data_IF_500109897552
#
_entry.id   IF_500109897552
#
_cell.length_a   1.000
_cell.length_b   1.000
_cell.length_c   1.000
_cell.angle_alpha   90.00
_cell.angle_beta   90.00
_cell.angle_gamma   90.00
#
_symmetry.space_group_name_H-M   'P 1'
#
loop_
_entity.id
_entity.type
_entity.pdbx_description
1 polymer ?
#
# COMPACT_ATOMS: atom_id res chain seq x y z
N UNK A 1 -1.61 -28.51 -1.93
CA UNK A 1 -1.74 -26.66 -2.51
C UNK A 1 -1.07 -26.18 -2.40
N UNK A 2 -0.32 -25.33 -3.52
CA UNK A 2 0.53 -23.91 -3.48
C UNK A 2 -0.55 -22.94 -3.11
N UNK A 3 -0.06 -22.29 -2.19
CA UNK A 3 -0.36 -20.91 -1.79
C UNK A 3 -1.08 -20.30 -3.14
N UNK A 4 -2.46 -19.70 -3.00
CA UNK A 4 -2.73 -19.10 -3.53
C UNK A 4 -2.19 -17.40 -3.69
N UNK A 5 -1.30 -17.33 -4.67
CA UNK A 5 -0.29 -16.00 -5.02
C UNK A 5 -1.65 -14.92 -4.99
N UNK A 6 -1.48 -14.34 -3.76
CA UNK A 6 -2.89 -12.51 -3.19
C UNK A 6 -3.00 -12.28 -4.87
N UNK A 7 -4.28 -12.49 -5.50
CA UNK A 7 -4.21 -11.95 -6.68
C UNK A 7 -4.39 -10.42 -6.23
N UNK A 8 -3.36 -9.64 -6.47
CA UNK A 8 -3.34 -8.00 -6.49
C UNK A 8 -4.28 -7.48 -7.47
N UNK A 9 -5.31 -6.74 -7.11
CA UNK A 9 -5.94 -6.12 -7.52
C UNK A 9 -5.80 -4.66 -8.21
N UNK A 10 -5.56 -4.69 -9.42
CA UNK A 10 -5.15 -3.66 -10.39
C UNK A 10 -5.60 -2.06 -9.63
N UNK A 11 -4.77 -1.42 -9.91
CA UNK A 11 -5.24 0.16 -9.35
C UNK A 11 -6.59 0.19 -10.48
N UNK A 12 -6.26 0.37 -11.77
CA UNK A 12 -7.84 0.08 -12.46
C UNK A 12 -8.72 -0.29 -12.13
N UNK A 13 -8.57 -1.26 -11.70
CA UNK A 13 -9.98 -2.35 -11.12
C UNK A 13 -10.75 -1.52 -9.57
N UNK A 14 -9.69 -1.48 -8.81
CA UNK A 14 -10.18 -0.87 -7.47
C UNK A 14 -10.95 0.51 -7.79
N UNK A 15 -10.33 1.87 -8.68
CA UNK A 15 -10.80 2.50 -9.38
C UNK A 15 -12.24 2.74 -9.81
N UNK A 16 -12.48 1.68 -10.37
CA UNK A 16 -13.74 1.57 -11.48
C UNK A 16 -14.87 1.05 -10.05
N UNK A 17 -14.13 -0.12 -9.53
CA UNK A 17 -14.99 -0.86 -8.24
C UNK A 17 -15.80 0.92 -7.38
N UNK A 18 -14.89 0.99 -6.94
CA UNK A 18 -15.46 2.18 -6.31
C UNK A 18 -16.28 3.03 -6.92
N UNK A 19 -16.05 3.87 -8.09
CA UNK A 19 -16.55 4.65 -8.86
C UNK A 19 -18.01 4.05 -9.32
N UNK A 20 -18.05 2.62 -9.77
CA UNK A 20 -19.35 2.22 -9.73
C UNK A 20 -20.33 2.26 -8.82
N UNK A 21 -19.81 2.01 -7.18
CA UNK A 21 -20.35 2.06 -6.08
C UNK A 21 -20.97 3.66 -6.07
N UNK A 22 -20.29 4.22 -6.32
CA UNK A 22 -20.31 5.62 -5.54
C UNK A 22 -21.61 6.65 -7.15
N UNK A 23 -21.77 6.16 -8.19
CA UNK A 23 -22.54 6.18 -9.39
C UNK A 23 -23.66 6.03 -8.46
N UNK A 24 -24.23 4.69 -8.10
CA UNK A 24 -25.21 4.47 -7.30
C UNK A 24 -26.45 3.35 -8.06
N UNK A 25 -25.62 3.20 -9.24
CA UNK A 25 -26.32 1.96 -10.42
C UNK A 25 -26.35 0.53 -9.97
N UNK A 26 -25.14 -0.01 -9.16
CA UNK A 26 -25.06 -0.91 -8.27
C UNK A 26 -24.55 -1.21 -7.48
N UNK A 27 -25.17 -2.39 -6.97
CA UNK A 27 -25.08 -3.22 -5.65
C UNK A 27 -23.71 -3.22 -5.71
N UNK A 28 -23.08 -3.54 -4.12
CA UNK A 28 -21.63 -4.03 -4.13
C UNK A 28 -22.20 -6.15 -4.65
N UNK A 29 -23.07 -6.24 -4.57
CA UNK A 29 -22.87 -7.52 -5.00
C UNK A 29 -22.92 -8.05 -6.47
N UNK A 30 -23.43 -6.90 -7.51
CA UNK A 30 -23.27 -6.96 -8.67
C UNK A 30 -22.00 -7.01 -9.04
N UNK A 31 -21.56 -5.78 -8.33
CA UNK A 31 -19.89 -5.04 -8.33
C UNK A 31 -19.39 -6.55 -8.35
N UNK A 32 -18.88 -6.98 -7.12
CA UNK A 32 -18.64 -8.51 -6.85
C UNK A 32 -18.78 -9.19 -7.98
N UNK A 33 -20.09 -9.60 -8.41
CA UNK A 33 -19.99 -10.97 -9.67
C UNK A 33 -19.50 -10.28 -10.94
N UNK A 34 -19.62 -8.84 -11.51
CA UNK A 34 -18.83 -8.70 -12.48
C UNK A 34 -17.35 -8.42 -12.53
N UNK A 35 -16.57 -8.07 -11.35
CA UNK A 35 -15.19 -8.25 -11.24
C UNK A 35 -14.79 -9.33 -11.06
N UNK A 36 -15.63 -10.66 -10.14
CA UNK A 36 -15.16 -11.97 -10.04
C UNK A 36 -14.31 -11.60 -8.45
N UNK A 37 -15.07 -10.40 -7.98
CA UNK A 37 -14.29 -10.52 -6.42
C UNK A 37 -15.28 -10.99 -5.25
N UNK A 38 -14.17 -11.20 -4.09
CA UNK A 38 -15.21 -11.72 -3.12
C UNK A 38 -15.23 -10.24 -2.20
N UNK A 39 -16.76 -10.33 -1.89
CA UNK A 39 -17.50 -9.20 -0.95
C UNK A 39 -16.08 -8.61 0.06
N UNK A 40 -15.21 -9.57 0.76
CA UNK A 40 -14.60 -9.05 1.61
C UNK A 40 -13.75 -7.96 0.90
N UNK A 41 -13.13 -8.23 -0.16
CA UNK A 41 -12.04 -7.52 -1.12
C UNK A 41 -12.38 -6.37 -1.35
N UNK A 42 -14.18 -6.54 -1.91
CA UNK A 42 -14.54 -4.65 -1.95
C UNK A 42 -14.53 -4.07 -0.88
N UNK A 43 -14.90 -4.38 0.58
CA UNK A 43 -15.22 -3.81 1.70
C UNK A 43 -13.62 -3.30 1.98
N UNK A 44 -12.72 -4.17 1.74
CA UNK A 44 -11.31 -3.98 2.10
C UNK A 44 -10.63 -2.44 1.46
N UNK A 45 -10.83 -2.22 -0.14
CA UNK A 45 -10.38 -1.27 -0.90
C UNK A 45 -11.36 -0.50 -0.49
N UNK A 46 -12.53 -0.04 -0.37
CA UNK A 46 -13.80 0.93 0.29
C UNK A 46 -12.98 1.69 1.29
N UNK A 47 -12.77 0.46 2.53
CA UNK A 47 -12.32 0.75 3.43
C UNK A 47 -10.92 1.93 3.59
N UNK A 48 -9.94 1.07 2.88
CA UNK A 48 -8.36 1.93 2.27
C UNK A 48 -8.78 3.39 1.70
N UNK A 49 -9.68 3.53 0.85
CA UNK A 49 -9.97 4.42 -0.04
C UNK A 49 -10.59 5.71 0.92
N UNK A 50 -11.44 5.42 2.18
CA UNK A 50 -12.08 6.29 2.81
C UNK A 50 -11.07 6.33 4.13
N UNK A 51 -9.90 5.43 4.54
CA UNK A 51 -8.89 5.96 5.42
C UNK A 51 -7.68 6.88 4.77
N UNK A 52 -8.04 6.76 3.17
CA UNK A 52 -7.12 7.88 2.34
C UNK A 52 -7.69 9.24 2.13
N UNK A 53 -9.06 9.23 2.50
CA UNK A 53 -9.77 10.66 2.52
C UNK A 53 -10.83 10.77 1.36
N UNK A 54 -10.94 9.41 0.40
CA UNK A 54 -11.75 9.44 -0.60
C UNK A 54 -13.51 9.53 0.23
N UNK A 55 -14.23 10.24 -0.03
CA UNK A 55 -15.49 10.18 0.21
C UNK A 55 -16.67 9.74 -1.23
N UNK A 56 -17.89 10.03 -0.54
CA UNK A 56 -18.69 8.90 -1.67
C UNK A 56 -19.61 10.92 -2.36
N UNK A 57 -19.19 11.13 -3.79
CA UNK A 57 -19.53 12.08 -4.12
C UNK A 57 -18.29 12.47 -4.97
N UNK A 58 -16.93 12.20 -4.61
CA UNK A 58 -15.66 13.13 -5.16
C UNK A 58 -15.06 11.72 -5.57
N UNK A 59 -14.57 12.36 -6.74
CA UNK A 59 -13.52 11.27 -7.77
C UNK A 59 -12.61 10.63 -7.46
N UNK A 60 -12.53 9.54 -7.60
CA UNK A 60 -12.06 8.65 -6.87
C UNK A 60 -10.29 8.52 -8.00
N UNK A 61 -8.97 9.42 -7.09
CA UNK A 61 -7.87 9.37 -7.52
C UNK A 61 -7.47 8.31 -7.03
N UNK A 62 -5.81 8.20 -7.87
CA UNK A 62 -5.32 6.56 -7.79
C UNK A 62 -4.20 6.82 -6.40
N UNK A 63 -3.94 7.59 -5.61
CA UNK A 63 -3.90 8.08 -4.13
C UNK A 63 -4.56 7.01 -3.78
N UNK A 64 -6.31 6.97 -3.53
CA UNK A 64 -7.04 6.62 -2.41
C UNK A 64 -6.81 5.16 -3.12
N UNK A 65 -6.40 4.45 -3.96
CA UNK A 65 -6.23 3.12 -3.87
C UNK A 65 -5.07 2.51 -4.26
N UNK A 66 -3.88 3.32 -3.98
CA UNK A 66 -2.69 3.10 -4.65
C UNK A 66 -2.10 1.59 -3.56
N UNK A 67 -1.60 0.52 -3.79
CA UNK A 67 -1.04 -0.33 -2.46
C UNK A 67 0.12 -0.07 -2.53
N UNK A 68 0.19 1.27 -1.75
CA UNK A 68 1.54 1.69 -0.79
C UNK A 68 2.28 0.21 -0.35
N UNK A 69 3.04 0.02 -0.32
CA UNK A 69 4.06 -1.21 -0.09
C UNK A 69 3.66 -1.77 1.68
N UNK A 70 3.35 -2.22 2.37
CA UNK A 70 2.71 -2.47 3.76
C UNK A 70 4.49 -2.51 4.31
N UNK A 71 4.43 -1.39 5.22
CA UNK A 71 6.15 -1.22 5.62
C UNK A 71 5.78 -2.55 6.75
N UNK A 72 7.22 -3.37 6.02
CA UNK A 72 7.54 -4.75 6.78
C UNK A 72 7.99 -4.24 7.96
N UNK A 73 8.05 -5.33 8.92
CA UNK A 73 8.62 -5.11 9.93
C UNK A 73 9.64 -5.08 9.59
N UNK A 74 10.29 -3.99 10.56
CA UNK A 74 11.95 -3.05 10.63
C UNK A 74 12.45 -4.71 10.27
N UNK A 75 13.28 -4.86 8.85
CA UNK A 75 14.54 -5.88 9.46
C UNK A 75 15.45 -4.97 10.28
N UNK A 76 15.91 -5.82 11.47
CA UNK A 76 16.44 -5.42 12.27
C UNK A 76 17.87 -5.30 11.16
N UNK A 77 18.55 -4.68 10.67
CA UNK A 77 20.14 -4.50 9.96
C UNK A 77 20.74 -5.60 11.00
N UNK A 78 21.12 -6.14 10.56
CA UNK A 78 22.46 -7.31 11.51
C UNK A 78 23.78 -5.90 11.02
N UNK A 79 23.57 -5.12 12.24
CA UNK A 79 24.94 -4.72 12.37
C UNK A 79 26.07 -4.85 12.36
N UNK A 80 27.15 -4.87 11.80
CA UNK A 80 28.48 -5.42 11.22
C UNK A 80 29.00 -4.91 12.68
N UNK A 81 30.11 -5.86 13.42
CA UNK A 81 30.96 -5.44 14.40
C UNK A 81 31.35 -4.07 14.60
N UNK A 82 31.26 -3.08 15.65
CA UNK A 82 31.94 -2.20 15.50
C UNK A 82 32.89 -2.07 16.14
N UNK A 83 33.81 -1.83 14.92
CA UNK A 83 35.06 -1.45 15.49
C UNK A 83 35.62 -0.15 15.16
N UNK A 84 35.53 0.37 16.78
CA UNK A 84 35.71 1.88 17.08
C UNK A 84 37.04 1.75 17.19
N UNK A 85 37.54 2.88 17.08
CA UNK A 85 39.28 3.41 17.64
C UNK A 85 39.82 3.75 16.32
N UNK A 86 39.80 5.17 16.21
CA UNK A 86 41.28 5.78 15.21
C UNK A 86 40.66 7.32 15.47
N UNK A 87 41.29 7.41 16.43
CA UNK A 87 41.24 8.74 16.59
C UNK A 87 42.47 9.52 15.79
N UNK A 88 41.74 10.46 15.01
CA UNK A 88 43.12 11.29 14.85
C UNK A 88 44.31 12.07 15.61
N UNK A 89 45.55 12.14 15.88
CA UNK A 89 46.04 13.34 16.14
C UNK A 89 46.96 13.81 15.11
N UNK A 90 46.74 15.57 14.74
CA UNK A 90 47.07 16.28 13.93
C UNK A 90 48.78 16.39 13.93
N UNK A 91 49.19 17.09 12.94
CA UNK A 91 50.32 17.55 13.02
C UNK A 91 50.41 18.88 13.72
N UNK A 92 51.41 19.44 14.29
CA UNK A 92 52.94 19.74 13.53
C UNK A 92 54.03 20.01 14.25
N UNK A 93 55.13 19.91 13.76
CA UNK A 93 56.47 21.00 14.38
C UNK A 93 57.53 20.23 12.78
N UNK A 94 57.89 21.32 12.43
CA UNK A 94 58.45 22.72 12.42
C UNK A 94 59.77 22.94 13.54
N UNK A 95 60.94 23.20 12.95
CA UNK A 95 62.00 23.42 13.54
C UNK A 95 63.47 23.15 12.06
#
# INVERSE_FOLDING_TARGET
MPPIKSKEWDNGIRVAVLTLWDVGGSTAQEICEKYGMARRTFVAIRNKALARGWAPGQPVLIAHVENSPRSGRPRKERNGPVEGVGSQPSSPQGA
#
